data_IF_519776167681
#
_entry.id   IF_519776167681
#
_cell.length_a   1.000
_cell.length_b   1.000
_cell.length_c   1.000
_cell.angle_alpha   90.00
_cell.angle_beta   90.00
_cell.angle_gamma   90.00
#
_symmetry.space_group_name_H-M   'P 1'
#
loop_
_entity.id
_entity.type
_entity.pdbx_description
1 polymer ?
#
# COMPACT_ATOMS: atom_id res chain seq x y z
N UNK A 1 37.64 -16.44 -12.19
CA UNK A 1 37.83 -17.96 -11.89
C UNK A 1 37.08 -18.06 -10.67
N UNK A 2 35.82 -19.25 -11.09
CA UNK A 2 35.15 -19.81 -9.74
C UNK A 2 34.33 -18.77 -9.08
N UNK A 3 33.03 -18.93 -8.62
CA UNK A 3 31.99 -20.19 -9.51
C UNK A 3 30.60 -19.81 -8.51
N UNK A 4 29.66 -19.77 -9.57
CA UNK A 4 28.65 -19.91 -9.20
C UNK A 4 28.26 -20.94 -8.08
N UNK A 5 27.61 -20.75 -6.93
CA UNK A 5 27.41 -22.04 -6.22
C UNK A 5 25.82 -21.95 -5.90
N UNK A 6 25.01 -21.78 -6.19
CA UNK A 6 23.31 -21.94 -5.76
C UNK A 6 23.29 -22.72 -4.33
N UNK A 7 22.47 -22.31 -3.58
CA UNK A 7 22.03 -22.91 -2.47
C UNK A 7 20.26 -21.87 -2.77
N UNK A 8 19.57 -22.92 -3.79
CA UNK A 8 18.11 -23.36 -3.21
C UNK A 8 18.23 -24.35 -2.01
N UNK A 9 17.85 -23.47 -0.84
CA UNK A 9 17.22 -24.10 0.47
C UNK A 9 15.58 -23.50 0.97
N UNK A 10 14.80 -24.01 0.09
CA UNK A 10 13.61 -23.97 0.50
C UNK A 10 13.56 -24.18 2.51
N UNK A 11 13.47 -22.77 2.88
CA UNK A 11 12.81 -22.52 4.29
C UNK A 11 11.46 -21.21 3.76
N UNK A 12 10.51 -21.86 3.15
CA UNK A 12 8.91 -21.16 3.87
C UNK A 12 8.69 -21.89 5.34
N UNK A 13 8.51 -21.00 6.31
CA UNK A 13 8.05 -21.14 7.23
C UNK A 13 8.56 -20.92 8.65
N UNK A 14 8.20 -19.21 8.67
CA UNK A 14 7.95 -19.10 10.14
C UNK A 14 7.50 -17.34 10.24
N UNK A 15 6.10 -17.12 9.68
CA UNK A 15 5.73 -15.87 9.82
C UNK A 15 5.50 -15.96 11.43
N UNK A 16 6.24 -14.97 12.18
CA UNK A 16 5.92 -14.60 13.38
C UNK A 16 4.87 -13.77 13.50
N UNK A 17 4.01 -14.94 13.79
CA UNK A 17 2.73 -13.44 14.20
C UNK A 17 3.18 -13.62 15.81
N UNK A 18 3.44 -11.99 15.64
CA UNK A 18 3.74 -11.45 17.06
C UNK A 18 2.71 -10.76 17.46
N UNK A 19 2.30 -11.71 18.14
CA UNK A 19 0.40 -11.01 18.80
C UNK A 19 0.56 -9.86 19.55
N UNK A 20 1.01 -8.54 19.28
CA UNK A 20 1.30 -7.86 19.85
C UNK A 20 0.55 -6.87 19.38
N UNK A 21 -0.69 -6.57 19.87
CA UNK A 21 -1.67 -5.26 19.84
C UNK A 21 -1.31 -4.12 19.17
N UNK A 22 -1.16 -3.91 17.65
CA UNK A 22 -0.79 -3.09 16.32
C UNK A 22 -2.15 -2.71 15.87
N UNK A 23 -2.63 -1.79 16.40
CA UNK A 23 -4.02 -0.80 15.90
C UNK A 23 -4.39 -1.62 14.69
N UNK A 24 -4.99 -2.39 14.08
CA UNK A 24 -5.48 -2.39 12.98
C UNK A 24 -5.14 -1.87 12.10
N UNK A 25 -4.18 -1.94 11.13
CA UNK A 25 -4.06 -0.53 9.85
C UNK A 25 -4.21 -1.44 8.66
N UNK A 26 -4.49 -0.50 7.71
CA UNK A 26 -5.44 -1.27 6.76
C UNK A 26 -4.61 -0.77 5.54
N UNK A 27 -4.76 -1.39 4.37
CA UNK A 27 -4.10 -0.86 2.86
C UNK A 27 -4.91 -0.15 2.05
N UNK A 28 -4.78 1.63 1.61
CA UNK A 28 -5.18 2.03 0.82
C UNK A 28 -4.42 1.93 -0.53
N UNK A 29 -4.64 1.85 -1.33
CA UNK A 29 -4.33 1.86 -2.80
C UNK A 29 -4.90 2.86 -3.66
N UNK A 30 -3.69 4.33 -4.48
CA UNK A 30 -4.79 5.31 -5.46
C UNK A 30 -3.95 4.96 -6.32
N UNK A 31 -5.06 4.35 -6.99
CA UNK A 31 -4.54 4.09 -8.54
C UNK A 31 -5.03 4.94 -9.77
N UNK A 32 -3.83 6.03 -10.46
CA UNK A 32 -3.59 6.71 -11.43
C UNK A 32 -4.28 6.41 -12.97
N UNK A 33 -5.33 6.61 -13.26
CA UNK A 33 -5.79 5.76 -14.62
C UNK A 33 -5.85 6.97 -15.51
N UNK A 34 -5.97 7.24 -16.63
CA UNK A 34 -6.08 8.31 -17.76
C UNK A 34 -7.90 8.87 -17.74
N UNK A 35 -8.65 7.99 -17.14
CA UNK A 35 -9.96 8.13 -17.00
C UNK A 35 -10.73 7.84 -15.74
N UNK A 36 -10.11 7.85 -14.67
CA UNK A 36 -10.80 7.86 -13.26
C UNK A 36 -9.17 7.75 -12.49
N UNK A 37 -9.41 7.74 -11.49
CA UNK A 37 -8.89 7.42 -10.11
C UNK A 37 -9.42 6.48 -9.07
N UNK A 38 -8.70 5.34 -8.95
CA UNK A 38 -9.61 4.51 -8.03
C UNK A 38 -8.72 4.32 -6.85
N UNK A 39 -9.56 4.02 -5.70
CA UNK A 39 -9.49 4.35 -4.33
C UNK A 39 -10.00 2.67 -3.95
N UNK A 40 -8.77 2.15 -3.53
CA UNK A 40 -8.62 1.19 -2.77
C UNK A 40 -9.01 0.24 -1.47
N UNK A 41 -9.61 -0.03 -0.92
CA UNK A 41 -9.43 -0.62 0.88
C UNK A 41 -9.23 -1.66 0.52
N UNK A 42 -7.92 -2.32 1.44
CA UNK A 42 -7.47 -3.54 1.63
C UNK A 42 -7.42 -3.65 3.08
N UNK A 43 -7.58 -4.89 3.73
CA UNK A 43 -7.46 -5.16 4.82
C UNK A 43 -6.38 -4.86 5.40
N UNK A 44 -5.19 -5.62 4.60
CA UNK A 44 -3.31 -4.82 4.60
C UNK A 44 -2.90 -4.46 4.12
N UNK A 45 -1.67 -3.77 4.34
CA UNK A 45 -0.73 -2.86 3.95
C UNK A 45 -0.15 -3.75 3.04
N UNK A 46 0.16 -3.49 1.45
CA UNK A 46 0.70 -4.61 0.38
C UNK A 46 1.57 -3.57 0.21
N UNK A 47 3.21 -4.23 0.86
CA UNK A 47 4.63 -4.24 0.28
C UNK A 47 4.82 -5.24 -0.75
N UNK A 48 4.72 -4.48 -2.01
CA UNK A 48 6.19 -5.63 -2.89
C UNK A 48 6.06 -5.42 -4.43
N UNK A 49 5.75 -3.77 -4.67
CA UNK A 49 5.70 -3.57 -6.11
C UNK A 49 7.17 -3.38 -6.27
N UNK A 50 7.61 -3.88 -7.21
CA UNK A 50 9.31 -4.60 -7.91
C UNK A 50 9.27 -2.86 -8.42
N UNK A 51 10.20 -2.17 -8.23
CA UNK A 51 10.62 -0.75 -8.73
C UNK A 51 9.46 0.39 -8.60
N UNK A 52 8.94 0.39 -7.34
CA UNK A 52 8.42 1.38 -6.56
C UNK A 52 9.61 2.13 -5.84
N UNK A 53 8.82 3.61 -5.11
CA UNK A 53 9.45 4.14 -4.15
C UNK A 53 8.74 3.94 -2.85
N UNK A 54 9.27 3.25 -1.81
CA UNK A 54 9.39 3.12 -0.57
C UNK A 54 9.88 4.06 0.19
N UNK A 55 8.71 4.87 1.28
CA UNK A 55 9.31 5.62 2.52
C UNK A 55 8.08 5.55 3.35
N UNK A 56 8.61 6.01 4.44
CA UNK A 56 8.04 6.76 5.95
C UNK A 56 7.50 7.95 5.75
N UNK A 57 6.15 8.18 6.44
CA UNK A 57 5.60 9.08 6.31
C UNK A 57 5.42 10.16 7.71
N UNK A 58 5.49 11.61 8.21
CA UNK A 58 5.79 11.88 9.37
C UNK A 58 5.05 10.79 10.93
N UNK A 59 3.83 10.45 9.88
CA UNK A 59 3.30 9.38 11.33
C UNK A 59 3.83 8.09 11.41
N UNK A 60 5.20 7.89 11.01
CA UNK A 60 5.48 6.39 10.73
C UNK A 60 5.38 5.55 10.15
N UNK A 61 4.18 5.53 9.13
CA UNK A 61 3.17 5.22 8.34
C UNK A 61 4.08 4.47 6.98
N UNK A 62 3.76 3.63 6.45
CA UNK A 62 4.57 3.10 5.25
C UNK A 62 3.74 3.79 4.10
N UNK A 63 4.56 4.62 2.73
CA UNK A 63 3.97 4.89 1.72
C UNK A 63 4.69 4.15 0.34
N UNK A 64 4.18 3.69 -0.31
CA UNK A 64 4.63 3.23 -1.73
C UNK A 64 4.53 3.73 -2.92
N UNK A 65 5.00 4.56 -3.68
CA UNK A 65 4.93 5.15 -4.98
C UNK A 65 5.38 4.22 -6.26
N UNK A 66 4.32 3.70 -6.85
CA UNK A 66 4.61 2.86 -8.26
C UNK A 66 4.44 3.81 -9.32
N UNK A 67 4.68 4.12 -10.45
CA UNK A 67 4.37 4.54 -11.74
C UNK A 67 3.09 4.90 -11.96
N UNK A 68 2.25 4.02 -11.34
CA UNK A 68 0.59 4.62 -11.92
C UNK A 68 0.23 4.69 -10.61
N UNK A 69 0.36 4.17 -9.22
CA UNK A 69 -0.20 4.08 -7.94
C UNK A 69 0.24 4.38 -6.45
N UNK A 70 0.29 4.66 -5.47
CA UNK A 70 0.45 5.19 -4.56
C UNK A 70 -0.08 4.09 -3.49
N UNK A 71 0.52 3.30 -2.88
CA UNK A 71 0.09 2.28 -1.16
C UNK A 71 -0.24 2.97 -0.51
N UNK A 72 -0.65 3.02 0.85
CA UNK A 72 -0.19 3.50 1.61
C UNK A 72 -1.30 2.91 2.66
N UNK A 73 -0.04 2.61 3.85
CA UNK A 73 -0.82 2.18 5.50
C UNK A 73 -1.54 3.50 5.82
N UNK A 74 -2.86 2.86 6.49
CA UNK A 74 -3.48 3.56 7.05
C UNK A 74 -4.35 3.26 8.45
N UNK A 75 -4.82 4.32 9.27
CA UNK A 75 -5.23 3.46 10.65
C UNK A 75 -6.55 2.92 10.29
N UNK A 76 -6.89 2.10 11.06
CA UNK A 76 -8.59 1.28 10.92
C UNK A 76 -9.62 2.73 10.99
N UNK A 77 -9.35 3.63 11.43
CA UNK A 77 -10.69 5.00 11.82
C UNK A 77 -10.04 5.75 10.45
N UNK A 78 -9.36 5.36 9.54
CA UNK A 78 -9.25 6.61 8.29
C UNK A 78 -10.48 6.68 8.05
N UNK A 79 -10.53 7.95 7.17
CA UNK A 79 -11.62 8.33 6.01
C UNK A 79 -10.77 8.72 4.97
N UNK A 80 -11.86 8.26 4.10
CA UNK A 80 -11.38 8.28 2.75
C UNK A 80 -11.30 9.65 1.81
N UNK A 81 -12.45 10.48 2.75
CA UNK A 81 -12.30 12.08 2.47
C UNK A 81 -10.77 13.15 2.69
N UNK A 82 -10.42 12.05 3.73
CA UNK A 82 -8.97 13.26 4.50
C UNK A 82 -7.63 12.54 3.02
N UNK A 83 -7.52 11.24 2.78
CA UNK A 83 -6.86 11.10 1.49
C UNK A 83 -7.03 11.82 0.38
N UNK A 84 -8.07 11.59 0.02
CA UNK A 84 -8.82 12.61 -1.34
C UNK A 84 -8.33 14.32 -1.23
N UNK A 85 -8.32 14.92 0.42
CA UNK A 85 -8.20 15.64 0.36
C UNK A 85 -6.56 15.59 0.17
N UNK A 86 -5.29 15.45 1.51
CA UNK A 86 -4.29 15.40 1.38
C UNK A 86 -3.23 15.12 0.53
N UNK A 87 -4.06 14.15 -0.84
CA UNK A 87 -3.44 13.74 -1.84
C UNK A 87 -4.07 14.94 -3.40
N UNK A 88 -4.52 15.88 -3.21
CA UNK A 88 -5.13 17.01 -3.79
C UNK A 88 -6.27 15.71 -4.87
N UNK A 89 -6.83 15.06 -4.55
CA UNK A 89 -7.14 13.89 -6.15
C UNK A 89 -8.05 15.04 -6.74
N UNK A 90 -8.99 15.75 -6.19
CA UNK A 90 -9.71 16.42 -6.88
C UNK A 90 -9.43 17.47 -7.88
N UNK A 91 -8.35 18.01 -7.76
CA UNK A 91 -7.27 19.06 -8.63
C UNK A 91 -6.45 18.14 -10.05
N UNK A 92 -6.76 16.75 -9.62
CA UNK A 92 -6.95 16.02 -11.12
C UNK A 92 -8.10 16.18 -12.17
N UNK A 93 -9.08 16.59 -12.05
CA UNK A 93 -10.55 16.67 -12.37
C UNK A 93 -10.52 15.41 -13.13
N UNK A 94 -10.31 13.82 -12.48
CA UNK A 94 -10.54 12.55 -13.11
C UNK A 94 -11.44 12.46 -11.93
N UNK A 95 -13.18 11.42 -11.98
CA UNK A 95 -14.09 11.09 -11.17
C UNK A 95 -13.03 10.32 -10.23
N UNK A 96 -13.46 10.00 -8.81
CA UNK A 96 -13.22 9.32 -8.21
C UNK A 96 -13.71 8.55 -8.10
N UNK A 97 -13.30 7.10 -8.09
CA UNK A 97 -14.14 5.85 -7.68
C UNK A 97 -13.23 5.05 -6.75
N UNK A 98 -14.11 5.02 -5.44
CA UNK A 98 -14.31 4.32 -4.31
C UNK A 98 -14.05 2.75 -4.32
N UNK A 99 -13.41 1.89 -4.43
CA UNK A 99 -14.14 0.30 -4.12
C UNK A 99 -13.56 -0.14 -2.73
N UNK A 100 -14.71 -0.57 -2.11
CA UNK A 100 -14.30 -0.60 -0.84
C UNK A 100 -14.27 -2.24 -0.41
N UNK A 101 -13.45 -3.20 -0.28
CA UNK A 101 -13.59 -4.54 -0.18
C UNK A 101 -14.38 -4.45 1.21
N UNK A 102 -15.91 -5.07 1.02
CA UNK A 102 -16.48 -5.41 2.22
C UNK A 102 -15.98 -6.63 2.80
N UNK A 103 -15.76 -6.98 3.96
CA UNK A 103 -16.39 -8.53 4.63
C UNK A 103 -17.64 -7.93 5.42
#
# INVERSE_FOLDING_TARGET
MSWFTKKNDKKIDEFKNDDTTQGDTLGVIIHFTPVAIYLYTCDEYIETFEGALTFENEDGKQVEIGGTFISLEVDTNFRMDDLIFDYKLKESNLPIVELKAYA
#
